data_IF_546485070795
#
_entry.id   IF_546485070795
#
_cell.length_a   1.000
_cell.length_b   1.000
_cell.length_c   1.000
_cell.angle_alpha   90.00
_cell.angle_beta   90.00
_cell.angle_gamma   90.00
#
_symmetry.space_group_name_H-M   'P 1'
#
loop_
_entity.id
_entity.type
_entity.pdbx_description
1 polymer ?
#
# COMPACT_ATOMS: atom_id res chain seq x y z
N UNK A 1 -42.36 -11.96 -12.57
CA UNK A 1 -42.63 -11.27 -11.72
C UNK A 1 -42.19 -11.56 -10.44
N UNK A 2 -41.69 -10.82 -9.85
CA UNK A 2 -41.03 -9.33 -10.14
C UNK A 2 -40.07 -9.21 -9.25
N UNK A 3 -38.15 -8.53 -9.37
CA UNK A 3 -37.96 -7.87 -8.51
C UNK A 3 -37.13 -8.31 -7.28
N UNK A 4 -36.21 -8.54 -7.08
CA UNK A 4 -34.89 -7.46 -6.92
C UNK A 4 -33.85 -7.59 -6.90
N UNK A 5 -32.65 -8.17 -7.69
CA UNK A 5 -31.90 -6.67 -7.90
C UNK A 5 -31.26 -7.03 -6.77
N UNK A 6 -30.54 -7.86 -5.81
CA UNK A 6 -29.37 -7.63 -5.17
C UNK A 6 -28.17 -8.91 -5.81
N UNK A 7 -27.89 -8.80 -7.04
CA UNK A 7 -26.98 -8.38 -7.40
C UNK A 7 -26.17 -7.81 -5.71
N UNK A 8 -26.22 -8.80 -5.11
CA UNK A 8 -24.84 -8.50 -4.49
C UNK A 8 -23.14 -8.07 -5.23
N UNK A 9 -23.61 -7.32 -5.50
CA UNK A 9 -22.38 -6.48 -6.46
C UNK A 9 -21.27 -6.93 -5.44
N UNK A 10 -20.45 -8.17 -5.18
CA UNK A 10 -19.33 -8.22 -4.43
C UNK A 10 -18.71 -6.92 -4.60
N UNK A 11 -18.79 -6.18 -3.52
CA UNK A 11 -18.10 -4.66 -2.99
C UNK A 11 -16.65 -5.18 -3.15
N UNK A 12 -15.75 -4.73 -4.35
CA UNK A 12 -14.57 -4.68 -4.85
C UNK A 12 -13.69 -4.29 -3.32
N UNK A 13 -13.83 -5.01 -2.52
CA UNK A 13 -13.31 -4.74 -1.25
C UNK A 13 -11.83 -5.22 -1.60
N UNK A 14 -10.91 -4.60 -0.39
CA UNK A 14 -9.58 -4.45 -1.29
C UNK A 14 -8.76 -4.30 0.24
N UNK A 15 -7.85 -4.92 0.71
CA UNK A 15 -7.21 -4.80 2.04
C UNK A 15 -6.77 -3.27 1.76
N UNK A 16 -6.09 -2.47 0.80
CA UNK A 16 -6.07 -1.16 0.97
C UNK A 16 -6.83 -0.32 1.16
N UNK A 17 -7.63 -0.36 0.23
CA UNK A 17 -9.19 0.35 1.03
C UNK A 17 -9.33 0.69 2.89
N UNK A 18 -9.30 -1.07 3.44
CA UNK A 18 -9.41 -0.73 4.64
C UNK A 18 -8.31 -0.02 5.38
N UNK A 19 -7.02 -0.29 4.96
CA UNK A 19 -6.16 0.58 5.37
C UNK A 19 -6.43 2.42 5.19
N UNK A 20 -6.37 2.31 4.28
CA UNK A 20 -7.04 3.59 3.99
C UNK A 20 -7.84 4.10 4.72
N UNK A 21 -8.78 3.19 5.07
CA UNK A 21 -10.13 4.48 5.24
C UNK A 21 -9.83 4.47 6.89
N UNK A 22 -8.91 3.22 7.71
CA UNK A 22 -9.04 3.04 8.83
C UNK A 22 -7.59 3.81 9.65
N UNK A 23 -6.55 4.42 8.67
CA UNK A 23 -5.31 5.38 9.07
C UNK A 23 -6.34 7.10 8.69
N UNK A 24 -7.14 7.19 7.98
CA UNK A 24 -7.68 8.61 7.87
C UNK A 24 -8.81 8.71 9.30
N UNK A 25 -9.68 7.68 9.65
CA UNK A 25 -9.80 7.73 10.89
C UNK A 25 -9.14 8.25 12.39
N UNK A 26 -8.39 7.23 12.35
CA UNK A 26 -7.29 7.21 13.35
C UNK A 26 -6.23 8.55 13.22
N UNK A 27 -6.37 9.61 11.98
CA UNK A 27 -5.85 10.46 12.11
C UNK A 27 -6.41 11.97 12.35
N UNK A 28 -7.69 11.27 11.68
CA UNK A 28 -8.58 12.40 12.35
C UNK A 28 -9.29 12.49 13.55
N UNK A 29 -9.22 11.29 14.57
CA UNK A 29 -8.96 11.55 15.66
C UNK A 29 -8.07 12.09 16.79
N UNK A 30 -6.68 11.87 16.16
CA UNK A 30 -5.44 12.48 17.01
C UNK A 30 -5.11 13.60 16.09
N UNK A 31 -5.31 14.18 15.06
CA UNK A 31 -4.46 15.32 14.65
C UNK A 31 -5.74 16.50 14.07
N UNK A 32 -7.07 15.93 14.76
CA UNK A 32 -8.27 16.56 14.05
C UNK A 32 -8.39 17.05 12.96
N UNK A 33 -9.32 18.07 12.30
CA UNK A 33 -9.83 17.76 11.27
C UNK A 33 -8.73 18.49 9.86
N UNK A 34 -7.95 18.44 9.32
CA UNK A 34 -7.26 18.82 8.20
C UNK A 34 -7.57 18.47 6.00
N UNK A 35 -7.57 19.55 6.15
CA UNK A 35 -7.74 19.31 4.27
C UNK A 35 -7.18 18.22 3.99
N UNK A 36 -6.01 18.07 4.06
CA UNK A 36 -5.29 17.04 3.72
C UNK A 36 -4.86 15.44 4.16
N UNK A 37 -6.27 15.08 5.04
CA UNK A 37 -6.31 13.71 5.49
C UNK A 37 -6.91 12.68 4.24
N UNK A 38 -7.42 13.15 3.34
CA UNK A 38 -7.25 11.82 2.72
C UNK A 38 -5.82 11.59 1.66
N UNK A 39 -5.36 12.48 1.16
CA UNK A 39 -4.02 12.51 0.57
C UNK A 39 -2.58 12.20 1.59
N UNK A 40 -2.89 12.47 2.94
CA UNK A 40 -1.64 11.44 3.88
C UNK A 40 -2.34 10.04 4.12
N UNK A 41 -3.22 9.76 4.27
CA UNK A 41 -3.66 8.67 4.22
C UNK A 41 -3.17 7.55 2.71
N UNK A 42 -3.57 8.45 1.53
CA UNK A 42 -2.98 7.68 0.49
C UNK A 42 -1.41 7.35 0.46
N UNK A 43 -1.02 8.74 1.11
CA UNK A 43 0.41 8.52 0.69
C UNK A 43 0.91 7.24 2.07
N UNK A 44 0.21 7.52 2.80
CA UNK A 44 0.64 5.97 3.43
C UNK A 44 0.29 4.55 3.02
N UNK A 45 -0.73 4.43 2.53
CA UNK A 45 -1.04 3.11 1.88
C UNK A 45 0.26 3.36 1.09
N UNK A 46 0.39 4.42 0.05
CA UNK A 46 1.59 4.50 -1.07
C UNK A 46 3.62 3.94 -0.16
N UNK A 47 3.25 4.03 0.87
CA UNK A 47 4.62 4.30 1.49
C UNK A 47 4.84 2.14 1.52
N UNK A 48 3.63 1.58 2.20
CA UNK A 48 3.90 0.50 1.74
C UNK A 48 4.36 -0.42 1.01
N UNK A 49 3.66 0.28 -0.56
CA UNK A 49 4.12 -0.26 -1.58
C UNK A 49 5.26 0.25 -2.23
N UNK A 50 6.00 1.30 -1.80
CA UNK A 50 7.23 1.46 -1.81
C UNK A 50 7.89 0.56 -0.95
N UNK A 51 7.82 0.43 -0.20
CA UNK A 51 8.66 -0.83 0.97
C UNK A 51 8.83 -1.86 0.33
N UNK A 52 7.66 -2.02 -0.31
CA UNK A 52 7.69 -3.58 -0.74
C UNK A 52 8.48 -3.77 -2.66
N UNK A 53 8.41 -2.56 -3.03
CA UNK A 53 9.10 -2.37 -4.47
C UNK A 53 10.65 -2.44 -4.23
N UNK A 54 10.83 -1.66 -2.67
CA UNK A 54 12.06 -1.25 -2.35
C UNK A 54 12.70 -2.59 -2.27
N UNK A 55 12.22 -3.40 -1.04
CA UNK A 55 12.57 -4.82 -0.76
C UNK A 55 12.87 -5.42 -1.90
N UNK A 56 11.75 -5.23 -3.07
CA UNK A 56 12.18 -6.29 -3.73
C UNK A 56 13.37 -5.56 -4.79
N UNK A 57 13.47 -5.01 -4.97
CA UNK A 57 15.12 -4.22 -5.54
C UNK A 57 16.10 -4.77 -5.09
N UNK A 58 16.41 -4.33 -3.62
CA UNK A 58 17.31 -5.22 -2.79
C UNK A 58 17.51 -6.79 -2.97
N UNK A 59 16.44 -7.32 -2.92
CA UNK A 59 16.74 -8.76 -3.53
C UNK A 59 16.87 -9.13 -4.93
N UNK A 60 16.20 -8.35 -5.97
CA UNK A 60 17.17 -8.21 -6.99
C UNK A 60 18.59 -7.96 -6.93
N UNK A 61 18.62 -7.19 -6.52
CA UNK A 61 20.44 -6.57 -6.84
C UNK A 61 21.21 -7.70 -6.08
N UNK A 62 20.63 -8.15 -5.02
CA UNK A 62 21.59 -9.14 -4.67
C UNK A 62 21.58 -10.68 -5.13
N UNK A 63 19.88 -10.88 -5.80
CA UNK A 63 20.38 -12.07 -6.70
C UNK A 63 21.30 -12.33 -7.51
N UNK A 64 21.94 -10.52 -8.54
CA UNK A 64 22.73 -10.05 -9.58
C UNK A 64 23.85 -9.93 -8.77
N UNK A 65 24.30 -10.71 -7.61
CA UNK A 65 25.70 -10.08 -6.75
C UNK A 65 26.25 -8.77 -6.74
N UNK A 66 24.94 -7.99 -6.50
CA UNK A 66 25.13 -6.46 -5.98
C UNK A 66 25.53 -5.47 -7.81
N UNK A 67 25.77 -6.25 -8.50
CA UNK A 67 26.23 -5.58 -9.57
C UNK A 67 25.02 -4.59 -10.45
N UNK A 68 24.00 -3.82 -9.58
CA UNK A 68 22.97 -3.56 -10.09
C UNK A 68 23.41 -1.97 -9.23
N UNK A 69 23.58 -2.20 -7.92
CA UNK A 69 23.86 -1.11 -7.48
C UNK A 69 25.40 -1.00 -6.97
N UNK A 70 26.36 -1.65 -7.28
CA UNK A 70 28.31 -1.12 -7.69
C UNK A 70 28.24 -0.65 -8.94
N UNK A 71 27.76 -1.36 -10.35
CA UNK A 71 28.31 -0.86 -11.46
C UNK A 71 27.28 0.14 -11.80
N UNK A 72 25.39 0.16 -11.99
CA UNK A 72 24.90 0.74 -12.45
C UNK A 72 23.83 1.72 -11.09
N UNK A 73 24.53 2.13 -10.01
CA UNK A 73 24.37 2.98 -9.54
C UNK A 73 23.18 3.89 -9.85
N UNK A 74 23.34 5.07 -10.50
CA UNK A 74 23.15 5.86 -11.06
C UNK A 74 21.54 5.19 -12.03
N UNK A 75 21.54 4.15 -12.46
CA UNK A 75 20.21 3.56 -13.27
C UNK A 75 19.17 2.92 -12.00
N UNK A 76 20.09 2.60 -10.93
CA UNK A 76 19.43 1.91 -10.03
C UNK A 76 18.79 2.36 -8.99
N UNK A 77 19.35 3.82 -9.13
CA UNK A 77 18.79 5.18 -7.91
C UNK A 77 17.64 5.90 -8.92
N UNK A 78 17.73 6.09 -10.36
CA UNK A 78 16.69 6.43 -10.84
C UNK A 78 15.52 5.50 -11.72
N UNK A 79 15.65 4.14 -11.19
CA UNK A 79 14.87 3.23 -11.30
C UNK A 79 13.87 3.45 -10.03
N UNK A 80 14.28 3.88 -8.68
CA UNK A 80 13.72 3.92 -7.22
C UNK A 80 13.05 4.86 -7.82
N UNK A 81 13.43 5.89 -7.82
CA UNK A 81 13.00 6.87 -7.75
C UNK A 81 11.67 7.25 -8.79
N UNK A 82 11.78 6.59 -10.11
CA UNK A 82 10.64 5.89 -11.23
C UNK A 82 9.53 5.40 -10.70
N UNK A 83 10.00 4.31 -9.99
CA UNK A 83 9.08 3.45 -9.48
C UNK A 83 8.20 4.21 -8.06
N UNK A 84 8.76 4.71 -7.31
CA UNK A 84 8.27 5.57 -5.93
C UNK A 84 7.08 6.59 -6.52
N UNK A 85 7.56 7.91 -7.82
CA UNK A 85 6.80 8.61 -8.34
C UNK A 85 5.27 7.64 -9.36
N UNK A 86 5.89 6.44 -9.81
CA UNK A 86 4.37 5.80 -10.28
C UNK A 86 3.46 4.82 -9.41
N UNK A 87 4.51 4.88 -8.63
CA UNK A 87 3.30 4.22 -7.43
C UNK A 87 2.23 5.40 -6.74
N UNK A 88 3.04 6.56 -6.01
CA UNK A 88 2.02 7.49 -5.99
C UNK A 88 1.08 7.94 -6.64
N UNK A 89 1.48 8.24 -7.99
CA UNK A 89 0.77 8.98 -8.92
C UNK A 89 -0.54 8.12 -9.60
N UNK A 90 -0.30 6.41 -9.40
CA UNK A 90 -0.99 5.22 -9.39
C UNK A 90 -2.36 5.59 -8.63
N UNK A 91 -1.91 5.83 -7.33
CA UNK A 91 -2.26 6.06 -6.03
C UNK A 91 -3.66 6.69 -5.84
N UNK A 92 -2.41 8.14 -5.89
CA UNK A 92 -3.44 9.44 -6.52
C UNK A 92 -4.65 9.18 -7.30
N UNK A 93 -4.20 8.58 -8.69
CA UNK A 93 -5.15 8.60 -9.32
C UNK A 93 -6.54 7.93 -9.05
N UNK A 94 -6.19 6.78 -8.41
CA UNK A 94 -7.11 5.91 -8.05
C UNK A 94 -8.30 6.09 -6.95
N UNK A 95 -7.40 6.72 -5.64
CA UNK A 95 -7.85 7.41 -4.20
C UNK A 95 -8.42 8.89 -4.10
N UNK A 96 -7.60 9.60 -4.71
CA UNK A 96 -7.87 11.29 -4.44
C UNK A 96 -8.50 11.74 -5.77
N UNK A 97 -8.82 11.15 -6.43
CA UNK A 97 -10.06 11.61 -8.19
C UNK A 97 -11.62 12.20 -7.29
N UNK A 98 -11.84 12.99 -7.75
CA UNK A 98 -12.87 13.55 -6.93
C UNK A 98 -14.38 12.30 -6.67
N UNK A 99 -15.12 12.39 -5.75
CA UNK A 99 -15.37 11.49 -5.29
C UNK A 99 -15.38 9.92 -4.49
N UNK A 100 -13.71 9.40 -5.03
CA UNK A 100 -13.13 8.26 -5.16
C UNK A 100 -13.71 8.28 -3.51
N UNK A 101 -12.82 8.85 -2.37
CA UNK A 101 -12.93 9.32 -1.23
C UNK A 101 -14.20 8.61 -1.01
N UNK A 102 -15.39 8.94 -0.74
CA UNK A 102 -16.70 8.69 -0.39
C UNK A 102 -17.10 7.15 -0.71
N UNK A 103 -17.01 6.98 -2.13
CA UNK A 103 -17.02 5.99 -2.46
C UNK A 103 -16.34 4.98 -1.56
N UNK A 104 -15.17 4.95 -1.62
CA UNK A 104 -14.16 4.08 -0.93
C UNK A 104 -14.97 3.38 0.62
N UNK A 105 -15.12 4.45 1.21
CA UNK A 105 -15.61 5.42 2.61
C UNK A 105 -17.09 4.71 2.74
N UNK A 106 -17.96 4.87 1.98
CA UNK A 106 -19.57 3.67 1.83
C UNK A 106 -19.10 2.09 1.25
N UNK A 107 -17.88 1.87 0.44
CA UNK A 107 -17.48 0.36 0.55
C UNK A 107 -17.38 -0.31 1.93
N UNK A 108 -16.19 0.52 2.08
CA UNK A 108 -15.90 -0.28 3.77
C UNK A 108 -16.77 0.15 4.87
N UNK A 109 -17.54 1.28 4.88
CA UNK A 109 -19.13 1.32 5.78
C UNK A 109 -20.02 0.09 5.62
N UNK A 110 -20.40 -0.20 4.35
CA UNK A 110 -21.29 -1.29 4.62
C UNK A 110 -20.66 -2.68 4.23
N UNK A 111 -19.29 -2.76 4.24
CA UNK A 111 -18.90 -4.21 4.48
C UNK A 111 -19.44 -4.80 5.96
N UNK A 112 -20.26 -6.44 5.82
CA UNK A 112 -20.50 -6.94 6.92
C UNK A 112 -19.45 -7.36 7.57
N UNK A 113 -18.16 -7.84 7.04
CA UNK A 113 -16.98 -8.61 7.47
C UNK A 113 -16.07 -7.63 8.11
N UNK A 114 -15.80 -6.58 8.69
CA UNK A 114 -15.19 -5.57 8.65
C UNK A 114 -14.17 -6.27 9.94
N UNK A 115 -14.43 -6.94 10.93
CA UNK A 115 -13.49 -7.55 11.71
C UNK A 115 -12.00 -8.40 10.82
N UNK A 116 -12.66 -9.41 9.57
CA UNK A 116 -12.24 -10.22 8.96
C UNK A 116 -11.12 -9.50 8.21
N UNK A 117 -11.54 -7.95 7.73
CA UNK A 117 -10.36 -7.22 6.65
C UNK A 117 -9.77 -6.18 7.55
N UNK A 118 -10.23 -5.66 8.66
CA UNK A 118 -8.99 -5.30 9.76
C UNK A 118 -8.30 -6.31 10.22
N UNK A 119 -8.43 -7.43 10.66
CA UNK A 119 -7.30 -8.57 11.06
C UNK A 119 -6.68 -8.83 9.53
N UNK A 120 -7.08 -8.93 8.80
CA UNK A 120 -5.99 -8.80 7.61
C UNK A 120 -5.43 -7.88 7.17
N UNK A 121 -5.84 -6.62 7.50
CA UNK A 121 -5.28 -5.12 7.06
C UNK A 121 -4.37 -4.92 8.14
N UNK A 122 -4.12 -5.70 9.21
CA UNK A 122 -2.69 -5.45 10.06
C UNK A 122 -1.59 -6.58 9.87
N UNK A 123 -2.52 -8.09 9.82
CA UNK A 123 -1.18 -8.93 9.26
C UNK A 123 -0.64 -8.59 8.08
N UNK A 124 -1.92 -7.57 7.19
CA UNK A 124 -1.11 -7.08 5.71
C UNK A 124 0.51 -6.38 6.31
N UNK A 125 0.18 -5.26 7.33
CA UNK A 125 1.18 -3.82 7.35
C UNK A 125 2.39 -4.89 7.90
N UNK A 126 2.11 -5.70 9.29
CA UNK A 126 2.97 -6.24 9.66
C UNK A 126 4.01 -7.23 8.34
N UNK A 127 2.93 -7.76 7.64
CA UNK A 127 3.90 -8.82 6.73
C UNK A 127 5.00 -7.52 5.42
N UNK A 128 4.30 -6.87 5.50
CA UNK A 128 5.02 -5.54 4.42
C UNK A 128 6.80 -5.48 5.20
N UNK A 129 6.41 -5.11 6.77
CA UNK A 129 7.23 -4.41 7.37
C UNK A 129 8.61 -5.66 7.92
N UNK A 130 8.37 -7.18 7.92
CA UNK A 130 8.69 -7.85 8.03
C UNK A 130 9.68 -8.60 6.77
N UNK A 131 8.77 -8.23 5.44
CA UNK A 131 9.58 -8.64 4.32
C UNK A 131 10.45 -7.71 4.29
N UNK A 132 9.99 -6.81 3.80
CA UNK A 132 11.06 -5.45 4.02
C UNK A 132 12.80 -5.53 4.90
N UNK A 133 12.10 -5.36 6.44
CA UNK A 133 13.40 -5.53 6.96
C UNK A 133 14.34 -7.54 6.85
N UNK A 134 13.67 -8.49 6.21
CA UNK A 134 14.13 -9.39 5.52
C UNK A 134 14.89 -8.96 4.94
N UNK A 135 14.33 -8.46 3.73
CA UNK A 135 15.33 -7.80 2.59
C UNK A 135 16.07 -7.05 2.79
N UNK A 136 16.11 -6.46 3.26
CA UNK A 136 17.51 -5.65 4.32
C UNK A 136 18.40 -6.54 4.72
N UNK A 137 17.96 -7.72 5.47
CA UNK A 137 18.87 -8.14 6.15
C UNK A 137 19.15 -9.40 4.79
N UNK A 138 18.92 -9.74 3.95
CA UNK A 138 19.52 -10.30 2.87
C UNK A 138 20.43 -9.42 2.18
N UNK A 139 20.15 -8.82 1.74
CA UNK A 139 20.99 -7.34 0.99
C UNK A 139 22.43 -7.55 2.16
N UNK A 140 22.52 -7.54 3.35
CA UNK A 140 23.56 -6.99 3.88
C UNK A 140 24.12 -8.13 4.25
N UNK A 141 23.65 -9.30 4.51
CA UNK A 141 23.97 -10.15 5.30
C UNK A 141 24.51 -11.49 4.17
N UNK A 142 23.45 -11.75 2.88
CA UNK A 142 23.65 -12.97 1.99
C UNK A 142 22.85 -14.28 2.60
N UNK A 143 21.94 -15.12 1.57
CA UNK A 143 21.73 -16.06 2.72
C UNK A 143 22.98 -17.37 2.68
N UNK A 144 23.24 -16.50 4.35
CA UNK A 144 23.62 -17.49 4.57
C UNK A 144 22.77 -18.48 5.83
N UNK A 145 22.40 -19.51 5.03
CA UNK A 145 21.46 -19.91 5.86
C UNK A 145 22.27 -21.08 5.49
#
# INVERSE_FOLDING_TARGET
MLYSDKVIKDTDMNIWKYIYIRFFKIRRRIIGRDGADEFAAMLFVASFDVLLFFGIMILTDKLVDKILSTKYEPFFFAFYILGMFTIGWFRNRSMCKDGAFERIKKEVENEPKKLKWGLLSILYMIFVVLFFLFSCYIGKYGFNL
#
